data_IF_659691812806
#
_entry.id   IF_659691812806
#
_cell.length_a   1.000
_cell.length_b   1.000
_cell.length_c   1.000
_cell.angle_alpha   90.00
_cell.angle_beta   90.00
_cell.angle_gamma   90.00
#
_symmetry.space_group_name_H-M   'P 1'
#
loop_
_entity.id
_entity.type
_entity.pdbx_description
1 polymer ?
#
# COMPACT_ATOMS: atom_id res chain seq x y z
N UNK A 1 -18.06 1.00 -21.37
CA UNK A 1 -17.69 0.30 -20.12
C UNK A 1 -16.25 0.72 -19.15
N UNK A 2 -16.03 1.27 -18.36
CA UNK A 2 -15.26 2.29 -17.65
C UNK A 2 -14.77 1.87 -16.35
N UNK A 3 -15.81 0.78 -15.66
CA UNK A 3 -16.39 0.29 -13.94
C UNK A 3 -15.00 -0.10 -13.36
N UNK A 4 -13.77 -0.43 -13.94
CA UNK A 4 -12.25 -0.50 -13.13
C UNK A 4 -11.75 0.60 -12.52
N UNK A 5 -11.17 1.83 -12.79
CA UNK A 5 -10.64 2.84 -12.56
C UNK A 5 -11.46 3.67 -11.29
N UNK A 6 -12.91 3.58 -11.49
CA UNK A 6 -13.62 4.22 -10.31
C UNK A 6 -13.94 3.86 -9.31
N UNK A 7 -14.03 2.40 -8.49
CA UNK A 7 -13.63 1.60 -7.48
C UNK A 7 -12.09 1.64 -7.19
N UNK A 8 -10.94 1.42 -7.69
CA UNK A 8 -9.44 1.76 -7.04
C UNK A 8 -9.87 3.39 -6.68
N UNK A 9 -10.42 4.14 -7.60
CA UNK A 9 -10.22 5.58 -6.48
C UNK A 9 -11.16 5.89 -5.48
N UNK A 10 -12.27 5.26 -5.21
CA UNK A 10 -13.26 5.55 -4.07
C UNK A 10 -12.70 4.73 -2.67
N UNK A 11 -11.84 3.62 -2.94
CA UNK A 11 -11.20 2.72 -2.11
C UNK A 11 -9.72 3.49 -1.84
N UNK A 12 -8.71 4.39 -3.04
CA UNK A 12 -8.03 4.93 -2.36
C UNK A 12 -8.34 6.28 -1.43
N UNK A 13 -9.61 7.05 -2.11
CA UNK A 13 -10.47 8.17 -1.11
C UNK A 13 -10.46 7.45 0.15
N UNK A 14 -10.82 6.52 0.52
CA UNK A 14 -11.66 6.01 2.02
C UNK A 14 -10.51 5.56 2.65
N UNK A 15 -9.23 4.73 1.93
CA UNK A 15 -8.09 4.30 2.79
C UNK A 15 -7.29 5.46 3.35
N UNK A 16 -7.06 6.78 2.27
CA UNK A 16 -6.73 8.23 2.57
C UNK A 16 -7.23 8.97 3.43
N UNK A 17 -8.73 9.36 3.39
CA UNK A 17 -9.41 9.85 4.36
C UNK A 17 -9.78 9.15 5.92
N UNK A 18 -10.06 8.50 5.31
CA UNK A 18 -10.79 7.45 6.87
C UNK A 18 -9.61 6.86 7.60
N UNK A 19 -8.31 6.39 7.26
CA UNK A 19 -7.50 5.72 7.95
C UNK A 19 -7.47 4.31 8.16
N UNK A 20 -8.67 3.70 7.84
CA UNK A 20 -9.30 2.59 7.53
C UNK A 20 -8.21 1.25 7.99
N UNK A 21 -7.60 0.45 8.78
CA UNK A 21 -6.60 -0.26 8.65
C UNK A 21 -6.88 -1.56 7.24
N UNK A 22 -8.48 -1.93 7.45
CA UNK A 22 -8.92 -2.82 6.32
C UNK A 22 -9.31 -2.19 5.24
N UNK A 23 -9.75 -1.08 5.15
CA UNK A 23 -9.52 -0.55 3.48
C UNK A 23 -7.66 -0.53 3.03
N UNK A 24 -6.99 0.16 3.82
CA UNK A 24 -5.68 0.08 3.44
C UNK A 24 -5.12 -2.03 3.19
N UNK A 25 -5.81 -2.32 3.51
CA UNK A 25 -5.19 -3.92 3.47
C UNK A 25 -6.25 -4.48 2.12
N UNK A 26 -7.28 -3.97 2.17
CA UNK A 26 -8.10 -4.64 0.12
C UNK A 26 -7.03 -3.64 -0.44
N UNK A 27 -6.49 -2.80 -0.54
CA UNK A 27 -6.20 -1.84 -1.33
C UNK A 27 -4.40 -2.60 -1.63
N UNK A 28 -3.64 -3.17 -0.37
CA UNK A 28 -2.48 -3.64 -0.31
C UNK A 28 -2.78 -4.95 -1.20
N UNK A 29 -3.91 -5.57 -1.21
CA UNK A 29 -4.02 -7.38 -1.94
C UNK A 29 -4.97 -6.71 -3.52
N UNK A 30 -5.27 -5.36 -3.30
CA UNK A 30 -5.55 -4.94 -5.03
C UNK A 30 -4.43 -4.99 -5.77
N UNK A 31 -3.29 -4.04 -5.01
CA UNK A 31 -2.09 -3.84 -5.75
C UNK A 31 -0.95 -4.46 -5.96
N UNK A 32 -1.54 -6.11 -5.03
CA UNK A 32 -0.56 -7.25 -5.09
C UNK A 32 -1.01 -8.03 -6.68
N UNK A 33 -2.47 -8.02 -6.59
CA UNK A 33 -3.49 -8.16 -7.95
C UNK A 33 -2.61 -7.73 -9.36
N UNK A 34 -2.56 -6.27 -8.98
CA UNK A 34 -2.25 -5.78 -10.16
C UNK A 34 -0.86 -5.70 -10.42
N UNK A 35 -0.08 -6.37 -9.82
CA UNK A 35 1.74 -6.58 -9.81
C UNK A 35 2.68 -5.03 -9.28
N UNK A 36 1.48 -4.07 -8.97
CA UNK A 36 2.41 -3.18 -8.29
C UNK A 36 3.15 -2.68 -7.40
N UNK A 37 4.81 -3.07 -7.39
CA UNK A 37 5.69 -3.10 -6.58
C UNK A 37 5.69 -2.24 -5.97
N UNK A 38 5.90 -0.75 -6.35
CA UNK A 38 6.03 0.74 -5.52
C UNK A 38 4.81 0.88 -4.74
N UNK A 39 3.60 1.13 -5.46
CA UNK A 39 2.63 0.78 -4.85
C UNK A 39 2.19 -0.06 -3.82
N UNK A 40 2.37 -1.19 -3.47
CA UNK A 40 2.32 -2.20 -2.54
C UNK A 40 3.02 -2.04 -1.13
N UNK A 41 4.24 -1.70 -1.65
CA UNK A 41 4.98 -1.28 -0.50
C UNK A 41 4.39 0.02 0.27
N UNK A 42 4.48 1.03 -0.69
CA UNK A 42 3.57 2.14 0.34
C UNK A 42 2.40 1.53 1.37
N UNK A 43 1.32 1.15 0.42
CA UNK A 43 0.16 0.67 1.02
C UNK A 43 0.49 -0.36 2.35
N UNK A 44 1.57 -1.25 2.41
CA UNK A 44 1.94 -2.16 3.31
C UNK A 44 2.77 -1.35 4.38
N UNK A 45 3.51 -0.46 4.25
CA UNK A 45 3.91 0.51 5.37
C UNK A 45 2.93 1.18 5.74
N UNK A 46 1.84 1.92 4.87
CA UNK A 46 0.52 2.65 5.63
C UNK A 46 -0.22 1.33 6.76
N UNK A 47 -0.93 0.50 5.92
CA UNK A 47 -1.28 -0.44 6.80
C UNK A 47 -0.35 -0.94 8.13
N UNK A 48 1.14 -0.68 8.36
CA UNK A 48 1.55 -1.30 9.11
C UNK A 48 1.76 0.27 10.02
N UNK A 49 1.48 1.16 9.52
CA UNK A 49 1.48 2.52 10.88
C UNK A 49 -0.01 2.13 11.29
N UNK A 50 -1.07 2.15 10.60
CA UNK A 50 -2.24 1.94 10.76
C UNK A 50 -2.65 0.41 12.14
N UNK A 51 -1.50 -0.10 11.94
CA UNK A 51 -2.10 -1.40 12.92
C UNK A 51 -3.00 -2.27 12.48
N UNK A 52 -3.20 -2.59 10.84
CA UNK A 52 -3.46 -2.94 10.39
C UNK A 52 -3.45 -4.98 10.75
N UNK A 53 -4.20 -6.05 10.22
CA UNK A 53 -4.06 -7.11 10.39
C UNK A 53 -3.04 -7.64 9.29
N UNK A 54 -1.87 -7.32 9.27
CA UNK A 54 -0.77 -8.03 8.11
C UNK A 54 -0.71 -9.64 8.76
N UNK A 55 -1.10 -10.26 7.51
CA UNK A 55 -0.60 -11.80 7.37
C UNK A 55 0.85 -12.02 6.72
N UNK A 56 1.33 -12.75 7.48
CA UNK A 56 2.98 -13.19 6.73
C UNK A 56 3.21 -12.86 5.33
N UNK A 57 2.31 -13.53 4.75
CA UNK A 57 2.48 -13.19 3.37
C UNK A 57 2.47 -11.73 2.63
N UNK A 58 1.90 -10.84 3.06
CA UNK A 58 2.16 -10.02 3.19
C UNK A 58 3.53 -8.80 3.27
N UNK A 59 4.08 -9.48 4.23
CA UNK A 59 5.55 -9.34 4.45
C UNK A 59 6.67 -10.29 3.95
N UNK A 60 6.18 -11.10 3.43
CA UNK A 60 7.10 -12.07 2.25
C UNK A 60 7.31 -11.49 0.98
N UNK A 61 5.70 -10.51 0.47
CA UNK A 61 6.10 -10.14 -0.71
C UNK A 61 6.72 -8.78 -0.54
N UNK A 62 6.42 -7.95 0.25
CA UNK A 62 7.09 -6.65 0.33
C UNK A 62 8.83 -7.31 0.61
N UNK A 63 9.41 -8.41 1.48
CA UNK A 63 10.42 -8.62 1.38
C UNK A 63 11.06 -8.67 -0.28
N UNK A 64 10.58 -9.57 -1.30
CA UNK A 64 11.02 -9.77 -2.14
C UNK A 64 10.78 -8.18 -3.59
N UNK A 65 9.68 -7.70 -2.88
CA UNK A 65 9.74 -6.36 -3.42
C UNK A 65 11.17 -5.54 -3.43
N UNK A 66 11.64 -5.55 -2.01
CA UNK A 66 12.55 -4.38 -0.94
C UNK A 66 13.96 -5.09 -1.48
N UNK A 67 14.32 -6.63 -2.34
CA UNK A 67 15.32 -7.05 -2.45
C UNK A 67 15.46 -6.98 -3.80
N UNK A 68 14.80 -6.61 -4.58
CA UNK A 68 14.49 -6.05 -6.07
C UNK A 68 14.64 -4.65 -6.35
N UNK A 69 14.62 -3.58 -5.27
CA UNK A 69 14.72 -2.24 -5.11
C UNK A 69 15.69 -1.94 -4.29
N UNK A 70 16.44 -1.11 -4.91
CA UNK A 70 17.51 -0.39 -4.42
C UNK A 70 17.11 0.20 -2.52
N UNK A 71 17.88 0.58 -1.82
CA UNK A 71 17.62 0.68 -0.27
C UNK A 71 17.27 2.22 -0.45
N UNK A 72 17.90 3.07 -1.41
CA UNK A 72 17.65 4.71 -1.68
C UNK A 72 15.53 4.73 -2.09
N UNK A 73 15.44 4.06 -2.87
CA UNK A 73 14.20 3.89 -3.40
C UNK A 73 13.15 3.16 -2.34
N UNK A 74 13.50 2.39 -1.57
CA UNK A 74 12.81 1.97 -0.40
C UNK A 74 12.67 3.27 0.33
N UNK A 75 13.70 3.78 0.92
CA UNK A 75 13.94 5.37 1.73
C UNK A 75 12.81 6.23 1.08
N UNK A 76 13.01 6.64 -0.14
CA UNK A 76 11.89 7.59 -1.08
C UNK A 76 10.46 6.97 -0.73
N UNK A 77 10.12 5.86 -0.90
CA UNK A 77 9.61 5.54 -0.79
C UNK A 77 8.58 5.22 0.83
N UNK A 78 9.45 5.10 1.39
CA UNK A 78 8.89 5.52 3.50
C UNK A 78 8.46 6.71 3.23
N UNK A 79 9.39 7.57 2.60
CA UNK A 79 8.84 9.49 2.89
C UNK A 79 7.48 9.70 2.52
N UNK A 80 7.17 9.23 0.95
CA UNK A 80 5.95 9.04 0.56
C UNK A 80 4.92 8.82 0.60
N UNK A 81 4.96 7.35 1.95
CA UNK A 81 3.86 7.16 2.55
C UNK A 81 3.87 7.94 4.00
N UNK A 82 4.77 8.34 4.13
CA UNK A 82 4.59 9.30 5.93
C UNK A 82 3.91 10.55 5.31
N UNK A 83 4.69 11.31 4.16
CA UNK A 83 3.59 12.62 3.80
C UNK A 83 2.60 12.65 3.38
N UNK A 84 1.71 11.23 3.16
CA UNK A 84 0.83 10.88 2.91
C UNK A 84 -0.13 10.95 4.11
N UNK A 85 0.48 10.26 5.33
CA UNK A 85 -0.35 9.80 6.71
C UNK A 85 -0.37 11.25 6.94
N UNK A 86 0.47 12.36 7.40
CA UNK A 86 0.36 13.12 7.62
C UNK A 86 0.06 14.39 7.23
N UNK A 87 -0.89 14.37 5.51
CA UNK A 87 -1.63 15.42 4.65
C UNK A 87 -2.79 15.32 5.29
#
# INVERSE_FOLDING_TARGET
MTSTRVQTAGLSHRACEQHDPHAALALLDHSLALGHRRIALIRYLHAQYLGAPLEPRHHEYVHKVAERLSAETIARIATAARARLEG
#
